data_IF_184070777715
#
_entry.id   IF_184070777715
#
_cell.length_a   1.000
_cell.length_b   1.000
_cell.length_c   1.000
_cell.angle_alpha   90.00
_cell.angle_beta   90.00
_cell.angle_gamma   90.00
#
_symmetry.space_group_name_H-M   'P 1'
#
loop_
_entity.id
_entity.type
_entity.pdbx_description
1 polymer ?
#
# COMPACT_ATOMS: atom_id res chain seq x y z
N UNK A 1 6.60 -52.40 32.05
CA UNK A 1 6.09 -51.42 32.96
C UNK A 1 6.75 -50.38 32.24
N UNK A 2 5.85 -49.50 31.61
CA UNK A 2 6.19 -48.07 31.01
C UNK A 2 7.06 -47.66 29.39
N UNK A 3 6.64 -47.43 28.39
CA UNK A 3 5.80 -46.17 27.92
C UNK A 3 7.40 -45.70 27.56
N UNK A 4 8.01 -45.31 26.75
CA UNK A 4 8.59 -44.16 26.10
C UNK A 4 7.13 -43.12 25.37
N UNK A 5 7.63 -42.26 26.10
CA UNK A 5 6.21 -41.11 25.24
C UNK A 5 6.94 -40.37 24.85
N UNK A 6 6.40 -39.55 24.13
CA UNK A 6 6.83 -38.41 22.28
C UNK A 6 7.71 -37.18 23.38
N UNK A 7 8.62 -36.65 22.32
CA UNK A 7 8.87 -35.30 22.70
C UNK A 7 9.56 -34.97 21.66
N UNK A 8 8.59 -34.77 20.75
CA UNK A 8 8.59 -33.59 19.32
C UNK A 8 7.34 -33.10 18.83
N UNK A 9 6.87 -32.01 19.79
CA UNK A 9 5.54 -31.36 19.18
C UNK A 9 5.62 -29.85 19.71
N UNK A 10 6.44 -29.09 20.15
CA UNK A 10 6.51 -27.48 20.85
C UNK A 10 6.76 -26.78 19.41
N UNK A 11 7.71 -27.64 18.90
CA UNK A 11 8.32 -26.35 17.94
C UNK A 11 7.13 -25.72 16.62
N UNK A 12 7.01 -26.99 16.03
CA UNK A 12 6.06 -27.08 15.14
C UNK A 12 4.91 -25.91 15.06
N UNK A 13 4.33 -25.64 16.39
CA UNK A 13 2.88 -25.05 16.53
C UNK A 13 2.79 -23.86 16.62
N UNK A 14 4.28 -23.39 17.09
CA UNK A 14 4.47 -21.71 17.30
C UNK A 14 4.71 -20.99 16.01
N UNK A 15 5.32 -21.68 14.81
CA UNK A 15 5.76 -21.09 13.86
C UNK A 15 4.45 -20.87 12.71
N UNK A 16 3.34 -22.37 12.98
CA UNK A 16 2.12 -22.22 12.21
C UNK A 16 1.24 -20.86 12.91
N UNK A 17 1.58 -21.01 14.50
CA UNK A 17 0.25 -19.78 14.77
C UNK A 17 0.78 -18.36 13.84
N UNK A 18 2.42 -18.13 13.77
CA UNK A 18 2.69 -16.72 13.34
C UNK A 18 2.59 -16.64 12.73
N UNK A 19 3.03 -17.48 11.47
CA UNK A 19 2.18 -18.14 10.10
C UNK A 19 0.67 -17.48 9.98
N UNK A 20 0.21 -17.70 10.10
CA UNK A 20 -1.71 -18.07 10.52
C UNK A 20 -1.74 -16.22 11.34
N UNK A 21 -1.13 -15.86 12.18
CA UNK A 21 -1.52 -14.36 12.65
C UNK A 21 -1.26 -13.21 11.35
N UNK A 22 -0.12 -13.35 10.57
CA UNK A 22 0.48 -12.60 9.78
C UNK A 22 -0.44 -13.12 8.17
N UNK A 23 -0.69 -14.19 8.32
CA UNK A 23 -2.25 -13.78 6.67
C UNK A 23 -3.20 -13.14 7.46
N UNK A 24 -3.72 -12.95 8.45
CA UNK A 24 -4.83 -12.64 8.95
C UNK A 24 -4.81 -11.19 8.90
N UNK A 25 -3.65 -10.71 9.44
CA UNK A 25 -3.64 -9.20 9.32
C UNK A 25 -3.36 -8.60 7.76
N UNK A 26 -3.21 -9.90 6.74
CA UNK A 26 -3.29 -9.16 5.55
C UNK A 26 -4.73 -9.23 4.95
N UNK A 27 -5.33 -10.40 5.19
CA UNK A 27 -7.01 -10.11 5.37
C UNK A 27 -7.53 -9.22 5.05
N UNK A 28 -7.25 -8.66 6.79
CA UNK A 28 -7.78 -7.64 6.91
C UNK A 28 -7.48 -6.02 6.60
N UNK A 29 -6.03 -6.20 6.08
CA UNK A 29 -5.81 -4.84 5.12
C UNK A 29 -6.23 -5.18 3.29
N UNK A 30 -6.59 -6.02 3.22
CA UNK A 30 -7.29 -6.46 2.27
C UNK A 30 -9.40 -5.57 1.78
N UNK A 31 -9.31 -6.15 3.52
CA UNK A 31 -10.46 -5.04 3.56
C UNK A 31 -10.09 -3.79 3.99
N UNK A 32 -11.16 -3.17 3.47
CA UNK A 32 -11.67 -1.35 3.73
C UNK A 32 -11.46 -1.09 4.98
N UNK A 33 -10.37 -0.41 5.81
CA UNK A 33 -11.45 -0.40 7.57
C UNK A 33 -12.87 0.48 7.28
N UNK A 34 -13.72 -0.05 8.05
CA UNK A 34 -14.48 0.26 8.40
C UNK A 34 -14.84 1.93 8.29
N UNK A 35 -15.58 2.36 7.35
CA UNK A 35 -15.65 3.50 7.07
C UNK A 35 -16.13 5.01 8.77
N UNK A 36 -15.58 3.98 9.73
CA UNK A 36 -15.61 4.61 11.10
C UNK A 36 -14.27 4.84 11.50
N UNK A 37 -13.21 5.04 11.15
CA UNK A 37 -12.01 5.58 11.54
C UNK A 37 -11.75 6.52 10.89
N UNK A 38 -12.69 7.77 10.62
CA UNK A 38 -12.64 8.69 9.34
C UNK A 38 -13.84 9.76 9.56
N UNK A 39 -13.92 10.02 11.02
CA UNK A 39 -15.22 11.20 11.30
C UNK A 39 -14.84 12.44 11.30
N UNK A 40 -13.61 12.82 10.76
CA UNK A 40 -12.93 14.27 10.76
C UNK A 40 -12.38 14.44 9.70
N UNK A 41 -12.71 13.69 8.18
CA UNK A 41 -12.34 14.06 6.59
C UNK A 41 -13.18 14.52 6.01
N UNK A 42 -13.34 15.65 5.19
CA UNK A 42 -13.96 16.64 4.71
C UNK A 42 -14.05 15.57 3.11
N UNK A 43 -15.06 15.55 2.59
CA UNK A 43 -15.13 15.09 1.47
C UNK A 43 -14.79 16.53 -0.03
N UNK A 44 -14.17 16.10 -1.07
CA UNK A 44 -13.86 16.87 -2.08
C UNK A 44 -12.25 16.59 -2.29
N UNK A 45 -12.37 15.97 -3.30
CA UNK A 45 -11.03 15.29 -4.09
C UNK A 45 -10.59 16.35 -4.85
N UNK A 46 -9.36 17.23 -4.96
CA UNK A 46 -8.72 18.02 -5.67
C UNK A 46 -7.05 17.56 -5.99
N UNK A 47 -6.72 17.66 -7.26
CA UNK A 47 -5.39 17.38 -7.24
C UNK A 47 -4.30 18.04 -6.34
N UNK A 48 -5.00 19.57 -6.16
CA UNK A 48 -3.97 20.33 -4.78
C UNK A 48 -3.84 19.76 -3.57
N UNK A 49 -5.24 18.85 -3.02
CA UNK A 49 -4.75 18.47 -2.32
C UNK A 49 -4.54 17.10 -2.00
N UNK A 50 -4.68 16.46 -2.79
CA UNK A 50 -3.42 15.00 -3.36
C UNK A 50 -2.23 15.36 -2.99
N UNK A 51 -1.56 16.40 -3.72
CA UNK A 51 -0.16 16.68 -3.90
C UNK A 51 0.31 16.77 -2.70
N UNK A 52 -0.55 18.19 -1.70
CA UNK A 52 -0.02 18.88 -0.76
C UNK A 52 0.25 17.85 0.87
N UNK A 53 -0.80 16.18 0.39
CA UNK A 53 -0.82 15.31 1.26
C UNK A 53 -0.23 14.75 0.67
N UNK A 54 0.84 14.12 -0.38
CA UNK A 54 1.55 13.13 -0.32
C UNK A 54 3.53 13.66 -1.21
N UNK A 55 3.42 15.20 -1.34
CA UNK A 55 4.17 15.60 -1.70
C UNK A 55 5.72 15.49 -0.41
N UNK A 56 6.84 14.98 -0.26
CA UNK A 56 7.68 14.43 0.48
C UNK A 56 8.74 13.58 0.12
N UNK A 57 9.73 13.36 0.55
CA UNK A 57 10.87 11.98 0.57
C UNK A 57 10.09 10.92 1.93
N UNK A 58 10.02 10.01 1.54
CA UNK A 58 9.65 9.14 1.95
C UNK A 58 10.32 7.51 2.79
N UNK A 59 10.75 7.11 3.65
CA UNK A 59 11.20 5.50 3.89
C UNK A 59 10.55 4.60 4.66
N UNK A 60 10.92 3.54 4.04
CA UNK A 60 9.98 2.33 5.15
C UNK A 60 10.27 1.03 4.15
N UNK A 61 9.17 0.28 4.10
CA UNK A 61 8.98 -0.92 3.05
C UNK A 61 7.99 -1.33 2.15
N UNK A 62 8.74 -2.07 0.85
CA UNK A 62 7.53 -2.87 0.60
C UNK A 62 7.33 -4.02 0.66
N UNK A 63 6.27 -4.12 0.85
CA UNK A 63 5.68 -5.92 1.32
C UNK A 63 4.76 -6.28 0.09
N UNK A 64 5.74 -7.52 -0.52
CA UNK A 64 4.13 -7.72 -1.40
C UNK A 64 4.49 -9.80 -1.88
N UNK A 65 3.22 -9.96 -2.86
CA UNK A 65 2.82 -11.49 -2.84
C UNK A 65 3.51 -11.57 -4.03
N UNK A 66 4.33 -12.61 -3.97
CA UNK A 66 5.29 -12.85 -5.48
C UNK A 66 4.53 -13.54 -6.18
N UNK A 67 4.19 -13.37 -7.69
CA UNK A 67 3.42 -14.07 -8.82
C UNK A 67 3.84 -15.36 -8.89
N UNK A 68 5.28 -15.77 -8.42
CA UNK A 68 5.47 -17.01 -8.91
C UNK A 68 5.10 -17.63 -7.98
N UNK A 69 5.73 -17.74 -6.73
CA UNK A 69 5.46 -18.55 -5.42
C UNK A 69 4.80 -18.36 -4.98
N UNK A 70 3.57 -17.10 -4.23
CA UNK A 70 2.91 -16.81 -3.74
C UNK A 70 3.36 -16.57 -2.42
N UNK A 71 4.87 -16.45 -2.08
CA UNK A 71 5.39 -15.85 -0.80
C UNK A 71 5.65 -14.50 -0.83
N UNK A 72 5.37 -14.02 0.77
CA UNK A 72 5.47 -12.71 0.91
C UNK A 72 7.19 -12.24 1.13
N UNK A 73 7.46 -11.26 0.50
CA UNK A 73 8.79 -10.33 0.01
C UNK A 73 8.76 -8.67 0.66
N UNK A 74 9.89 -9.28 1.89
CA UNK A 74 9.83 -7.33 2.26
C UNK A 74 10.54 -6.71 1.79
N UNK A 75 10.99 -5.67 1.16
CA UNK A 75 12.17 -4.93 0.89
C UNK A 75 12.19 -3.50 1.24
N UNK A 76 13.01 -2.84 1.95
CA UNK A 76 13.34 -1.79 2.34
C UNK A 76 13.16 -0.89 1.37
N UNK A 77 12.38 0.26 0.62
CA UNK A 77 11.94 0.86 -0.16
C UNK A 77 12.40 2.97 0.43
N UNK A 78 12.69 3.46 -0.28
CA UNK A 78 12.18 4.77 -0.22
C UNK A 78 11.51 5.64 -1.27
N UNK A 79 10.57 6.49 -1.06
CA UNK A 79 9.72 7.14 -1.97
C UNK A 79 9.91 8.35 -2.35
N UNK A 80 9.82 9.19 -3.48
CA UNK A 80 9.98 10.61 -3.98
C UNK A 80 8.54 11.21 -4.47
N UNK A 81 8.15 11.71 -4.35
CA UNK A 81 7.18 12.39 -4.08
C UNK A 81 6.82 14.09 -4.81
N UNK A 82 7.00 14.58 -6.07
CA UNK A 82 7.06 15.84 -6.18
C UNK A 82 6.06 16.12 -7.30
N UNK A 83 5.56 17.67 -6.52
CA UNK A 83 4.37 17.80 -7.69
C UNK A 83 4.35 18.43 -8.89
N UNK A 84 4.30 18.14 -9.98
CA UNK A 84 4.72 18.84 -11.03
C UNK A 84 3.42 20.34 -11.30
N UNK A 85 3.59 20.92 -12.34
CA UNK A 85 2.65 22.48 -12.62
C UNK A 85 1.56 22.22 -12.74
N UNK A 86 1.11 20.71 -13.13
CA UNK A 86 -0.28 20.33 -13.75
C UNK A 86 -1.00 20.28 -12.67
N UNK A 87 -0.38 20.09 -10.96
CA UNK A 87 -0.92 19.04 -10.34
C UNK A 87 -0.67 17.31 -10.26
N UNK A 88 0.27 17.12 -11.30
CA UNK A 88 0.18 15.83 -11.85
C UNK A 88 1.58 15.06 -10.42
N UNK A 89 1.65 14.23 -10.06
CA UNK A 89 2.33 13.65 -9.27
C UNK A 89 3.49 12.90 -9.78
N UNK A 90 4.66 12.97 -9.94
CA UNK A 90 6.13 12.23 -9.68
C UNK A 90 6.25 11.47 -9.04
N UNK A 91 6.27 10.03 -8.78
CA UNK A 91 6.43 9.29 -7.50
C UNK A 91 7.51 8.27 -8.23
N UNK A 92 8.75 8.63 -7.65
CA UNK A 92 9.79 7.86 -7.27
C UNK A 92 10.08 6.87 -6.35
N UNK A 93 10.49 5.71 -6.90
CA UNK A 93 11.19 4.21 -5.98
C UNK A 93 12.08 3.75 -5.97
N UNK A 94 12.90 3.72 -5.34
CA UNK A 94 14.27 3.16 -4.92
C UNK A 94 14.33 1.71 -3.86
N UNK A 95 13.91 0.46 -4.42
CA UNK A 95 14.23 -0.44 -3.63
C UNK A 95 15.60 -1.36 -3.49
N UNK A 96 15.87 -1.97 -1.95
CA UNK A 96 16.92 -2.33 -1.57
C UNK A 96 17.01 -3.73 -1.92
N UNK A 97 17.33 -4.55 -3.12
CA UNK A 97 16.85 -5.92 -3.17
C UNK A 97 18.12 -6.96 -3.01
N UNK A 98 18.70 -6.50 -2.01
CA UNK A 98 20.18 -7.13 -1.11
C UNK A 98 21.43 -6.31 -1.47
N UNK A 99 22.29 -7.02 -1.14
CA UNK A 99 23.66 -6.58 -1.49
C UNK A 99 23.92 -6.46 -3.17
N UNK A 100 24.46 -5.13 -3.39
CA UNK A 100 24.78 -4.69 -4.55
C UNK A 100 23.39 -4.66 -5.27
N UNK A 101 22.35 -4.53 -5.25
CA UNK A 101 21.31 -4.53 -5.64
C UNK A 101 19.96 -3.81 -5.39
N UNK A 102 19.62 -2.57 -6.84
CA UNK A 102 19.02 -1.48 -6.24
C UNK A 102 18.10 -1.47 -7.33
N UNK A 103 17.26 -1.45 -7.17
CA UNK A 103 16.07 -1.39 -8.64
C UNK A 103 14.98 0.23 -8.65
N UNK A 104 14.78 0.67 -9.21
CA UNK A 104 14.54 1.78 -9.11
C UNK A 104 13.25 1.83 -10.48
N UNK A 105 11.92 2.67 -9.72
CA UNK A 105 10.77 2.99 -10.65
C UNK A 105 10.18 3.98 -10.61
N UNK A 106 9.32 4.50 -11.47
CA UNK A 106 8.74 6.11 -11.80
C UNK A 106 7.77 5.64 -11.87
N UNK A 107 6.32 6.59 -11.74
CA UNK A 107 5.18 6.78 -12.26
C UNK A 107 4.60 7.86 -12.00
N UNK A 108 3.53 8.32 -12.44
CA UNK A 108 2.59 8.96 -12.53
C UNK A 108 1.38 9.11 -12.15
N UNK A 109 1.29 9.64 -11.22
CA UNK A 109 -0.05 10.22 -10.82
C UNK A 109 -1.14 11.04 -10.99
N UNK A 110 -2.07 11.15 -11.94
CA UNK A 110 -3.03 12.44 -12.16
C UNK A 110 -4.30 12.28 -11.49
N UNK A 111 -4.94 13.02 -10.82
CA UNK A 111 -6.20 13.09 -10.30
C UNK A 111 -7.20 13.61 -11.26
N UNK A 112 -8.49 13.51 -11.52
CA UNK A 112 -9.03 14.30 -12.40
C UNK A 112 -9.34 15.67 -12.21
N UNK A 113 -9.77 16.67 -12.52
CA UNK A 113 -10.44 18.28 -12.07
C UNK A 113 -11.30 17.98 -11.38
N UNK A 114 -12.53 16.89 -11.74
CA UNK A 114 -13.23 16.15 -10.90
C UNK A 114 -13.44 15.67 -9.58
N UNK A 115 -12.24 15.10 -9.21
CA UNK A 115 -12.01 14.34 -8.06
C UNK A 115 -12.19 12.93 -8.91
N UNK A 116 -13.23 12.58 -9.53
CA UNK A 116 -13.62 11.13 -9.97
C UNK A 116 -12.86 9.96 -10.35
N UNK A 117 -11.40 10.15 -11.04
CA UNK A 117 -11.05 9.75 -11.66
C UNK A 117 -9.33 9.87 -11.56
N UNK A 118 -8.84 8.27 -10.66
CA UNK A 118 -7.17 8.82 -10.84
C UNK A 118 -6.09 7.94 -12.19
N UNK A 119 -5.54 8.48 -12.54
CA UNK A 119 -4.73 8.08 -14.16
C UNK A 119 -3.40 8.01 -13.22
N UNK A 120 -2.96 6.62 -13.38
CA UNK A 120 -1.52 6.50 -13.40
C UNK A 120 -0.55 5.93 -14.54
N UNK A 121 0.48 5.72 -14.31
CA UNK A 121 1.25 5.43 -15.87
C UNK A 121 0.37 4.34 -16.58
N UNK A 122 -0.09 3.53 -16.20
CA UNK A 122 -0.71 2.22 -16.63
C UNK A 122 -1.75 1.70 -16.26
N UNK A 123 -2.46 2.53 -15.14
CA UNK A 123 -3.78 2.14 -15.02
C UNK A 123 -4.60 3.45 -14.85
N UNK A 124 -5.93 3.08 -15.08
CA UNK A 124 -6.50 4.25 -15.05
C UNK A 124 -8.34 4.00 -13.59
N UNK A 125 -8.76 4.65 -12.99
CA UNK A 125 -8.84 3.98 -11.78
C UNK A 125 -10.23 5.00 -11.34
N UNK A 126 -11.28 4.53 -10.91
CA UNK A 126 -12.43 5.47 -10.50
C UNK A 126 -12.38 5.75 -9.22
N UNK A 127 -12.80 6.69 -8.24
CA UNK A 127 -12.42 7.45 -7.19
C UNK A 127 -13.53 6.77 -6.61
N UNK A 128 -13.30 5.88 -5.56
CA UNK A 128 -14.41 5.71 -4.70
C UNK A 128 -15.47 6.06 -3.43
N UNK A 129 -13.99 6.35 -2.77
CA UNK A 129 -13.80 7.20 -1.43
C UNK A 129 -12.59 8.34 -1.43
N UNK A 130 -13.01 9.14 -1.09
CA UNK A 130 -11.46 10.13 -1.21
C UNK A 130 -11.84 10.96 0.25
N UNK A 131 -11.70 11.44 0.91
CA UNK A 131 -11.52 12.01 2.68
C UNK A 131 -10.10 12.77 2.87
N UNK A 132 -10.27 14.22 2.80
CA UNK A 132 -8.84 14.95 3.20
C UNK A 132 -9.24 15.71 4.67
N UNK A 133 -8.70 15.48 5.92
CA UNK A 133 -8.63 16.15 6.81
C UNK A 133 -7.92 17.29 7.35
N UNK A 134 -8.07 18.15 8.37
CA UNK A 134 -7.33 19.19 8.69
C UNK A 134 -5.83 18.88 8.89
N UNK A 135 -4.96 19.31 8.00
CA UNK A 135 -3.75 19.20 7.58
C UNK A 135 -3.60 18.87 6.55
N UNK A 136 -2.34 17.15 6.73
CA UNK A 136 -1.97 16.45 5.44
C UNK A 136 -2.57 15.10 5.88
N UNK A 137 -4.04 15.08 6.30
CA UNK A 137 -4.44 13.63 6.77
C UNK A 137 -5.43 13.25 5.24
N UNK A 138 -5.20 12.05 4.80
CA UNK A 138 -5.81 11.93 3.68
C UNK A 138 -6.53 10.05 3.34
N UNK A 139 -7.57 9.99 3.10
CA UNK A 139 -7.67 8.42 2.42
C UNK A 139 -8.54 8.41 1.33
N UNK A 140 -7.67 7.72 0.32
CA UNK A 140 -8.10 7.97 -1.16
C UNK A 140 -8.15 6.33 -1.68
N UNK A 141 -9.10 6.27 -1.72
CA UNK A 141 -9.49 4.23 -2.50
C UNK A 141 -10.20 5.09 -4.04
N UNK A 142 -9.65 3.96 -4.79
CA UNK A 142 -9.78 4.04 -6.03
C UNK A 142 -9.97 2.32 -6.76
N UNK A 143 -10.93 2.39 -7.76
CA UNK A 143 -11.39 1.09 -7.76
C UNK A 143 -10.99 0.93 -9.67
N UNK A 144 -11.09 -0.02 -10.17
CA UNK A 144 -10.66 0.01 -11.16
C UNK A 144 -10.73 -1.84 -11.80
N UNK A 145 -9.90 -2.04 -13.27
CA UNK A 145 -9.84 -3.44 -13.52
C UNK A 145 -8.56 -3.12 -14.33
N UNK A 146 -7.77 -4.82 -14.05
CA UNK A 146 -6.72 -4.57 -14.74
C UNK A 146 -6.57 -6.44 -15.34
N UNK A 147 -5.40 -6.81 -15.14
CA UNK A 147 -5.20 -8.31 -15.81
C UNK A 147 -4.01 -9.16 -14.70
N UNK A 148 -3.94 -10.30 -14.51
CA UNK A 148 -2.77 -10.72 -13.64
C UNK A 148 -3.21 -12.20 -14.43
N UNK A 149 -1.60 -12.83 -14.77
CA UNK A 149 -1.78 -13.74 -15.21
C UNK A 149 -2.50 -14.04 -16.82
N UNK A 150 -2.94 -13.06 -17.27
CA UNK A 150 -3.68 -13.71 -18.67
C UNK A 150 -5.64 -13.42 -17.94
N UNK A 151 -5.10 -13.32 -16.74
CA UNK A 151 -6.82 -13.34 -15.80
C UNK A 151 -7.41 -12.03 -15.65
N UNK A 152 -8.61 -11.58 -16.02
CA UNK A 152 -9.46 -10.28 -15.61
C UNK A 152 -9.24 -10.05 -14.07
N UNK A 153 -9.18 -9.02 -13.15
CA UNK A 153 -9.13 -8.81 -11.75
C UNK A 153 -9.78 -7.27 -11.80
N UNK A 154 -11.01 -7.03 -10.69
CA UNK A 154 -10.75 -5.84 -10.40
C UNK A 154 -9.47 -5.34 -9.55
N UNK A 155 -9.51 -4.52 -9.57
CA UNK A 155 -8.29 -3.94 -8.32
C UNK A 155 -8.47 -3.02 -7.68
N UNK A 156 -7.98 -2.62 -6.01
CA UNK A 156 -8.50 -1.84 -5.49
C UNK A 156 -7.43 -0.87 -5.13
N UNK A 157 -6.94 0.28 -5.28
CA UNK A 157 -5.85 0.42 -4.47
C UNK A 157 -5.95 1.68 -3.23
N UNK A 158 -5.61 1.57 -2.13
CA UNK A 158 -6.01 2.55 -0.72
C UNK A 158 -4.60 3.58 -0.75
N UNK A 159 -4.70 4.78 -0.49
CA UNK A 159 -3.63 5.35 -0.15
C UNK A 159 -4.26 6.14 1.20
N UNK A 160 -3.46 5.98 2.25
CA UNK A 160 -3.96 6.51 3.92
C UNK A 160 -2.86 7.04 4.03
N UNK A 161 -2.95 8.41 4.57
CA UNK A 161 -1.91 9.36 5.26
C UNK A 161 -2.34 9.85 6.83
N UNK A 162 -1.95 9.70 7.45
CA UNK A 162 -2.12 10.36 9.01
C UNK A 162 -0.80 10.54 9.40
N UNK A 163 -0.86 11.85 9.55
CA UNK A 163 0.59 12.90 9.94
C UNK A 163 1.55 12.28 9.08
N UNK A 164 2.41 11.93 9.70
CA UNK A 164 4.03 11.66 8.89
C UNK A 164 4.12 10.01 8.30
N UNK A 165 2.62 8.98 8.94
CA UNK A 165 2.85 7.91 8.39
C UNK A 165 2.08 7.50 6.93
N UNK A 166 2.52 7.09 6.11
CA UNK A 166 1.94 6.56 4.62
C UNK A 166 1.82 5.18 4.11
N UNK A 167 0.67 5.01 3.73
CA UNK A 167 0.49 3.52 3.37
C UNK A 167 -0.10 3.67 1.93
N UNK A 168 0.38 2.81 1.35
CA UNK A 168 0.26 2.62 0.11
C UNK A 168 -0.36 0.94 -0.41
N UNK A 169 -1.43 0.77 -0.57
CA UNK A 169 -1.99 -1.29 -0.62
C UNK A 169 -2.65 -0.94 -1.87
N UNK A 170 -2.31 -1.83 -2.96
CA UNK A 170 -3.12 -2.92 -4.22
C UNK A 170 -3.76 -4.00 -3.97
N UNK A 171 -4.78 -4.21 -3.67
CA UNK A 171 -5.20 -5.32 -3.86
C UNK A 171 -6.33 -6.04 -5.01
N UNK A 172 -6.26 -7.06 -5.62
CA UNK A 172 -7.02 -7.83 -6.63
C UNK A 172 -7.86 -8.90 -6.27
N UNK A 173 -9.06 -8.72 -7.12
CA UNK A 173 -9.82 -9.53 -7.13
C UNK A 173 -10.51 -10.29 -8.33
N UNK A 174 -10.58 -11.39 -8.33
CA UNK A 174 -10.71 -12.62 -9.28
C UNK A 174 -12.40 -12.93 -9.01
N UNK A 175 -12.96 -13.42 -10.12
CA UNK A 175 -14.46 -13.49 -10.15
C UNK A 175 -14.74 -13.68 -9.21
N UNK A 176 -15.81 -14.30 -8.24
CA UNK A 176 -16.10 -15.05 -7.42
C UNK A 176 -15.03 -15.56 -6.37
N UNK A 177 -14.20 -14.61 -5.95
CA UNK A 177 -12.89 -14.94 -5.16
C UNK A 177 -12.61 -13.44 -3.84
N UNK A 178 -12.32 -14.03 -2.92
CA UNK A 178 -11.85 -12.90 -1.78
C UNK A 178 -11.09 -12.06 -2.18
N UNK A 179 -10.81 -10.05 -2.04
CA UNK A 179 -9.45 -9.61 -1.84
C UNK A 179 -8.29 -10.14 -2.30
N UNK A 180 -7.16 -9.95 -2.48
CA UNK A 180 -5.87 -10.20 -2.33
C UNK A 180 -5.04 -9.18 -2.43
N UNK A 181 -4.55 -8.87 -1.13
CA UNK A 181 -3.67 -8.02 -1.04
C UNK A 181 -2.51 -8.82 -1.94
N UNK A 182 -1.73 -7.71 -2.95
CA UNK A 182 -1.02 -7.94 -3.82
C UNK A 182 0.32 -7.31 -3.13
N UNK A 183 0.34 -5.65 -3.10
CA UNK A 183 1.15 -5.24 -2.10
C UNK A 183 0.83 -3.93 -1.27
N UNK A 184 1.91 -3.84 -0.35
CA UNK A 184 1.59 -2.49 0.60
C UNK A 184 2.90 -2.05 0.74
N UNK A 185 3.08 -0.83 0.54
CA UNK A 185 4.13 0.39 1.07
C UNK A 185 3.24 0.56 3.11
N UNK A 186 4.38 0.91 3.73
CA UNK A 186 4.19 1.53 4.67
C UNK A 186 5.68 2.30 5.03
N UNK A 187 5.36 3.82 5.06
CA UNK A 187 6.57 4.71 4.60
C UNK A 187 6.42 5.60 6.05
N UNK A 188 7.58 6.52 6.25
CA UNK A 188 7.42 7.62 7.57
C UNK A 188 8.24 8.41 6.30
N UNK A 189 7.42 9.79 7.05
CA UNK A 189 7.97 10.74 6.15
C UNK A 189 9.58 11.22 6.40
N UNK A 190 10.69 11.28 5.47
CA UNK A 190 11.85 11.71 5.98
C UNK A 190 11.36 13.62 6.01
N UNK A 191 11.96 13.99 7.45
CA UNK A 191 11.86 15.38 7.94
C UNK A 191 13.50 15.73 7.36
N UNK A 192 13.11 17.14 6.56
CA UNK A 192 14.98 17.58 6.90
C UNK A 192 15.42 17.70 8.23
N UNK A 193 16.36 17.38 8.49
CA UNK A 193 17.29 17.67 9.93
C UNK A 193 17.18 16.85 11.26
N UNK A 194 16.94 15.70 11.22
CA UNK A 194 16.83 14.24 12.22
C UNK A 194 17.84 14.01 12.08
N UNK A 195 18.79 14.11 11.25
CA UNK A 195 20.35 12.83 11.18
C UNK A 195 21.23 13.98 11.96
N UNK A 196 21.06 15.18 12.56
CA UNK A 196 22.23 15.85 13.46
C UNK A 196 21.83 16.53 14.96
N UNK A 197 21.59 15.30 15.93
CA UNK A 197 21.47 15.91 17.41
C UNK A 197 21.71 14.31 17.69
#
# INVERSE_FOLDING_TARGET
>A
MLKFCALLGMGCLALCLQAQAQEADWAALAELPPATATADLAAGATPARLGAALAGAWRGSLTYRDYGSGKRVVLPTSASVTVAADATLEVGFIYDDGPGKTVRSNDTWALSADGHSLRMKRDQLDVSDYRAGTGADLLLVVLGTGTENGTPVQVRMVVLRRGDALTISRATQQPDQAWLLRHRYAFTLERPGASDR
#
